data_IF_999438506423
#
_entry.id   IF_999438506423
#
_cell.length_a   1.000
_cell.length_b   1.000
_cell.length_c   1.000
_cell.angle_alpha   90.00
_cell.angle_beta   90.00
_cell.angle_gamma   90.00
#
_symmetry.space_group_name_H-M   'P 1'
#
loop_
_entity.id
_entity.type
_entity.pdbx_description
1 polymer ?
#
# COMPACT_ATOMS: atom_id res chain seq x y z
N UNK A 1 2.51 -10.31 4.19
CA UNK A 1 2.02 -9.77 3.04
C UNK A 1 1.50 -10.73 2.32
N UNK A 2 0.08 -10.62 1.43
CA UNK A 2 -0.76 -11.65 1.56
C UNK A 2 0.12 -12.06 -0.08
N UNK A 3 -0.41 -13.32 -0.49
CA UNK A 3 -0.54 -13.27 -2.46
C UNK A 3 -1.66 -13.05 -2.79
N UNK A 4 -1.24 -13.02 -4.51
CA UNK A 4 -2.82 -12.38 -4.74
C UNK A 4 -3.59 -13.35 -4.75
N UNK A 5 -3.80 -14.95 -4.55
CA UNK A 5 -4.84 -15.46 -4.58
C UNK A 5 -5.94 -15.33 -2.99
N UNK A 6 -4.79 -14.69 -1.95
CA UNK A 6 -5.70 -14.55 -1.42
C UNK A 6 -6.29 -13.07 -0.97
N UNK A 7 -5.44 -12.07 -1.56
CA UNK A 7 -6.14 -10.30 -2.17
C UNK A 7 -7.53 -10.62 -2.91
N UNK A 8 -7.60 -11.39 -3.69
CA UNK A 8 -8.60 -11.89 -4.72
C UNK A 8 -9.91 -13.01 -3.98
N UNK A 9 -9.64 -13.47 -3.02
CA UNK A 9 -10.42 -13.82 -2.02
C UNK A 9 -10.84 -13.30 -1.28
N UNK A 10 -10.72 -12.55 -0.72
CA UNK A 10 -11.10 -10.95 0.19
C UNK A 10 -11.87 -10.15 -0.66
N UNK A 11 -11.42 -9.86 -2.28
CA UNK A 11 -12.39 -9.33 -2.58
C UNK A 11 -13.46 -9.62 -3.34
N UNK A 12 -13.35 -11.19 -3.81
CA UNK A 12 -14.62 -12.10 -4.11
C UNK A 12 -15.84 -12.14 -2.91
N UNK A 13 -15.75 -11.84 -1.77
CA UNK A 13 -16.48 -11.89 -0.44
C UNK A 13 -17.54 -11.05 -0.95
N UNK A 14 -18.71 -10.56 -0.38
CA UNK A 14 -19.92 -9.93 0.38
C UNK A 14 -19.43 -8.89 0.55
N UNK A 15 -19.60 -7.83 0.39
CA UNK A 15 -19.41 -6.70 1.63
C UNK A 15 -19.73 -6.97 2.93
N UNK A 16 -21.19 -7.52 3.62
CA UNK A 16 -21.57 -7.95 4.58
C UNK A 16 -20.16 -8.84 4.88
N UNK A 17 -20.14 -9.85 4.96
CA UNK A 17 -18.83 -10.66 4.88
C UNK A 17 -17.76 -10.17 5.58
N UNK A 18 -16.89 -9.13 4.34
CA UNK A 18 -15.89 -8.19 4.70
C UNK A 18 -15.58 -7.13 5.76
N UNK A 19 -17.32 -6.57 5.79
CA UNK A 19 -17.62 -5.80 7.38
C UNK A 19 -17.42 -7.34 8.48
N UNK A 20 -17.60 -7.79 8.72
CA UNK A 20 -17.78 -9.07 9.67
C UNK A 20 -16.50 -8.65 10.29
N UNK A 21 -15.66 -9.48 8.94
CA UNK A 21 -14.25 -9.35 9.18
C UNK A 21 -13.47 -8.64 9.68
N UNK A 22 -14.05 -7.38 9.11
CA UNK A 22 -12.99 -5.95 9.64
C UNK A 22 -13.64 -6.09 11.25
N UNK A 23 -14.77 -5.94 11.75
CA UNK A 23 -15.02 -5.81 12.77
C UNK A 23 -14.29 -7.05 14.08
N UNK A 24 -14.10 -8.47 13.67
CA UNK A 24 -13.57 -9.09 14.33
C UNK A 24 -12.36 -9.15 14.36
N UNK A 25 -11.47 -7.96 13.39
CA UNK A 25 -10.02 -8.09 13.61
C UNK A 25 -10.27 -6.25 14.57
N UNK A 26 -11.24 -5.30 14.43
CA UNK A 26 -10.92 -4.72 15.08
C UNK A 26 -10.98 -4.69 16.61
N UNK A 27 -11.59 -5.79 17.14
CA UNK A 27 -12.05 -6.42 18.90
C UNK A 27 -11.22 -7.41 19.01
N UNK A 28 -9.91 -7.94 17.91
CA UNK A 28 -9.09 -9.24 18.33
C UNK A 28 -7.69 -8.42 18.28
N UNK A 29 -7.77 -7.21 17.45
CA UNK A 29 -6.34 -7.00 17.42
C UNK A 29 -6.17 -5.58 18.55
N UNK A 30 -6.90 -4.91 18.62
CA UNK A 30 -6.43 -3.35 20.16
C UNK A 30 -6.09 -2.61 18.97
N UNK A 31 -4.88 -1.56 19.52
CA UNK A 31 -4.38 -0.98 17.91
C UNK A 31 -3.35 -1.58 17.38
N UNK A 32 -3.75 -1.87 16.05
CA UNK A 32 -3.00 -2.34 15.06
C UNK A 32 -2.99 -1.25 13.29
N UNK A 33 -2.42 -1.35 13.11
CA UNK A 33 -2.15 -0.51 11.55
C UNK A 33 -2.79 -1.71 10.40
N UNK A 34 -3.44 -1.85 9.70
CA UNK A 34 -3.39 -2.48 8.73
C UNK A 34 -3.03 -1.67 7.21
N UNK A 35 -2.15 -2.64 6.57
CA UNK A 35 -2.03 -2.22 5.30
C UNK A 35 -2.99 -2.76 4.11
N UNK A 36 -3.49 -1.82 3.52
CA UNK A 36 -4.19 -2.13 2.60
C UNK A 36 -4.18 -3.46 1.30
N UNK A 37 -5.11 -4.32 0.66
CA UNK A 37 -4.53 -5.11 -0.49
C UNK A 37 -4.11 -4.22 -1.08
N UNK A 38 -2.49 -4.79 -1.58
CA UNK A 38 -2.12 -4.33 -3.07
C UNK A 38 -2.20 -5.29 -4.54
N UNK A 39 -3.45 -4.87 -4.84
CA UNK A 39 -3.68 -5.23 -5.99
C UNK A 39 -3.01 -5.47 -7.56
N UNK A 40 -2.18 -5.78 -8.10
CA UNK A 40 -1.60 -5.89 -9.28
C UNK A 40 -1.80 -5.13 -10.31
N UNK A 41 -0.71 -3.93 -10.83
CA UNK A 41 -1.19 -3.13 -12.04
C UNK A 41 -0.02 -3.99 -13.13
N UNK A 42 -0.66 -4.55 -13.99
CA UNK A 42 0.31 -5.57 -14.84
C UNK A 42 0.16 -3.97 -16.48
N UNK A 43 1.69 -4.65 -17.01
CA UNK A 43 2.38 -3.74 -18.17
C UNK A 43 1.47 -3.97 -19.97
N UNK A 44 1.09 -5.23 -19.32
CA UNK A 44 0.46 -6.25 -20.56
C UNK A 44 -1.02 -6.07 -20.64
N UNK A 45 -1.40 -5.56 -19.39
CA UNK A 45 -3.66 -5.63 -19.63
C UNK A 45 -3.89 -3.95 -20.50
N UNK A 46 -4.96 -4.17 -20.53
CA UNK A 46 -5.58 -2.65 -20.65
C UNK A 46 -5.71 -1.86 -19.64
N UNK A 47 -5.29 -0.16 -20.00
CA UNK A 47 -5.52 0.48 -18.93
C UNK A 47 -6.37 0.43 -18.01
N UNK A 48 -7.76 0.23 -18.04
CA UNK A 48 -8.84 0.21 -17.32
C UNK A 48 -8.62 -0.37 -16.38
N UNK A 49 -7.85 -1.68 -16.57
CA UNK A 49 -7.70 -2.91 -15.59
C UNK A 49 -6.49 -1.97 -14.13
N UNK A 50 -5.66 -1.58 -14.30
CA UNK A 50 -4.98 -0.72 -13.53
C UNK A 50 -5.56 0.23 -12.78
N UNK A 51 -6.44 0.83 -13.67
CA UNK A 51 -7.45 1.86 -12.91
C UNK A 51 -8.84 1.27 -11.83
N UNK A 52 -9.07 -0.12 -12.54
CA UNK A 52 -9.81 -0.92 -11.43
C UNK A 52 -9.24 -1.35 -10.43
N UNK A 53 -7.84 -1.55 -10.33
CA UNK A 53 -7.40 -1.97 -9.12
C UNK A 53 -6.86 -1.28 -8.15
N UNK A 54 -6.33 0.12 -8.78
CA UNK A 54 -6.42 1.07 -8.08
C UNK A 54 -7.73 1.69 -7.35
N UNK A 55 -8.50 1.70 -7.83
CA UNK A 55 -10.29 1.69 -7.69
C UNK A 55 -10.34 0.74 -6.14
N UNK A 56 -10.47 -0.72 -6.52
CA UNK A 56 -9.93 -1.53 -5.38
C UNK A 56 -9.50 -1.23 -4.35
N UNK A 57 -8.19 -1.19 -4.39
CA UNK A 57 -7.33 -0.34 -3.04
C UNK A 57 -8.12 0.33 -2.17
N UNK A 58 -8.64 1.61 -3.20
CA UNK A 58 -9.17 2.63 -2.64
C UNK A 58 -10.31 2.67 -1.92
N UNK A 59 -11.16 1.34 -2.32
CA UNK A 59 -12.40 0.72 -1.84
C UNK A 59 -12.16 -0.28 -0.40
N UNK A 60 -11.14 -0.64 -0.34
CA UNK A 60 -10.64 -1.68 0.61
C UNK A 60 -10.00 -0.64 1.64
N UNK A 61 -9.36 0.18 1.53
CA UNK A 61 -9.37 1.09 2.04
C UNK A 61 -10.26 1.85 3.24
N UNK A 62 -11.02 2.42 2.80
CA UNK A 62 -12.62 3.09 3.32
C UNK A 62 -13.08 2.27 3.90
N UNK A 63 -13.16 0.63 3.70
CA UNK A 63 -13.76 -0.30 3.90
C UNK A 63 -13.59 -0.34 5.67
N UNK A 64 -11.77 -0.56 5.95
CA UNK A 64 -11.37 -0.44 6.60
C UNK A 64 -11.51 0.59 8.09
N UNK A 65 -11.37 1.74 6.96
CA UNK A 65 -11.77 3.16 8.19
C UNK A 65 -12.79 3.22 8.57
N UNK A 66 -14.10 2.89 7.59
CA UNK A 66 -15.45 3.20 8.12
C UNK A 66 -15.57 2.07 9.11
N UNK A 67 -15.19 0.92 9.14
CA UNK A 67 -15.01 -0.41 9.90
C UNK A 67 -14.18 0.11 11.67
N UNK A 68 -13.50 1.23 11.45
CA UNK A 68 -12.91 1.68 12.67
C UNK A 68 -11.93 0.87 12.84
N UNK A 69 -11.10 0.62 11.10
CA UNK A 69 -10.20 0.04 11.40
C UNK A 69 -8.96 1.17 10.95
N UNK A 70 -7.63 1.66 11.61
CA UNK A 70 -6.58 2.01 11.23
C UNK A 70 -6.12 1.67 10.12
N UNK A 71 -5.77 2.31 8.81
CA UNK A 71 -5.66 1.77 7.81
C UNK A 71 -4.56 2.83 6.79
N UNK A 72 -3.31 2.09 6.91
CA UNK A 72 -2.50 2.42 5.43
C UNK A 72 -2.99 2.29 3.96
N UNK A 73 -3.41 3.37 3.08
CA UNK A 73 -3.52 3.14 1.65
C UNK A 73 -2.34 3.25 1.13
N UNK A 74 -2.79 1.81 0.24
CA UNK A 74 -1.18 1.33 -0.51
C UNK A 74 -1.32 2.17 -1.86
N UNK A 75 -0.54 3.28 -1.93
CA UNK A 75 -0.04 3.72 -3.05
C UNK A 75 0.45 2.57 -4.56
N UNK A 76 -0.31 1.59 -5.00
CA UNK A 76 0.60 0.74 -6.07
C UNK A 76 -0.13 2.27 -7.21
N UNK A 77 1.46 1.81 -8.32
CA UNK A 77 1.30 2.97 -9.34
C UNK A 77 2.45 2.36 -10.26
N UNK A 78 1.90 2.37 -11.70
CA UNK A 78 2.57 1.89 -12.87
C UNK A 78 3.21 2.88 -13.46
N UNK A 79 2.73 4.55 -13.64
CA UNK A 79 2.59 5.68 -14.43
C UNK A 79 2.92 6.95 -13.17
N UNK A 80 3.50 7.81 -13.57
CA UNK A 80 3.60 9.45 -13.27
C UNK A 80 2.00 9.75 -13.02
N UNK A 81 1.89 9.49 -13.58
CA UNK A 81 0.19 10.40 -13.70
C UNK A 81 -0.82 9.11 -12.47
N UNK A 82 -0.56 7.64 -12.15
CA UNK A 82 -1.02 7.06 -11.21
C UNK A 82 -1.13 7.90 -9.95
N UNK A 83 0.52 8.36 -9.63
CA UNK A 83 0.54 8.88 -8.56
C UNK A 83 0.23 10.18 -8.83
N UNK A 84 -0.39 11.16 -9.61
CA UNK A 84 -1.51 12.34 -9.46
C UNK A 84 -2.62 12.02 -9.20
N UNK A 85 -2.80 10.69 -9.71
CA UNK A 85 -4.61 10.33 -9.00
C UNK A 85 -4.34 9.94 -7.23
N UNK A 86 -3.70 9.45 -7.19
CA UNK A 86 -3.43 9.38 -6.06
C UNK A 86 -3.21 10.90 -5.09
N UNK A 87 -2.33 11.38 -6.08
CA UNK A 87 -2.27 13.03 -4.75
C UNK A 87 -3.69 13.48 -4.80
N UNK A 88 -4.28 13.25 -5.67
CA UNK A 88 -5.60 14.36 -5.59
C UNK A 88 -6.41 12.82 -4.74
N UNK A 89 -6.16 12.02 -4.71
CA UNK A 89 -7.35 11.42 -3.97
C UNK A 89 -7.23 11.54 -2.91
N UNK A 90 -6.00 11.95 -2.41
CA UNK A 90 -5.58 11.75 -0.76
C UNK A 90 -5.65 13.11 -0.20
N UNK A 91 -5.59 14.71 -1.29
CA UNK A 91 -5.86 16.03 -0.88
C UNK A 91 -7.29 16.00 -0.25
N UNK A 92 -7.76 15.03 -1.18
CA UNK A 92 -9.84 16.01 -0.85
C UNK A 92 -10.41 14.68 0.19
N UNK A 93 -9.00 13.98 1.05
CA UNK A 93 -9.39 13.01 1.93
C UNK A 93 -8.95 13.12 3.36
N UNK A 94 -9.11 13.75 4.77
CA UNK A 94 -8.25 14.32 5.47
C UNK A 94 -8.01 12.39 6.36
N UNK A 95 -9.44 11.80 6.12
CA UNK A 95 -8.77 11.12 7.02
C UNK A 95 -7.54 10.00 6.45
N UNK A 96 -7.42 9.77 5.42
CA UNK A 96 -6.18 9.82 4.81
C UNK A 96 -4.64 10.21 5.55
N UNK A 97 -4.37 9.56 6.97
CA UNK A 97 -2.92 9.72 7.64
C UNK A 97 -1.85 8.93 7.06
N UNK A 98 -2.19 7.93 6.79
CA UNK A 98 -1.05 6.45 7.01
C UNK A 98 -1.57 6.01 5.04
N UNK A 99 -0.02 6.08 4.43
CA UNK A 99 -0.13 5.40 2.97
C UNK A 99 0.88 4.35 3.18
N UNK A 100 0.83 3.45 2.37
CA UNK A 100 1.75 2.40 2.62
C UNK A 100 2.49 2.00 0.92
N UNK A 101 3.96 1.71 0.90
CA UNK A 101 3.99 1.29 -0.57
C UNK A 101 5.18 -0.37 -0.26
N UNK A 102 5.13 -0.88 -1.20
CA UNK A 102 6.19 -2.05 -1.60
C UNK A 102 7.08 -2.07 -2.61
N UNK A 103 8.33 -2.00 -2.20
CA UNK A 103 9.96 -2.11 -2.94
C UNK A 103 10.15 -4.18 -2.83
N UNK A 104 9.30 -4.71 -2.07
CA UNK A 104 9.67 -6.23 -1.90
C UNK A 104 9.61 -6.76 -3.38
N UNK A 105 8.97 -6.03 -4.71
CA UNK A 105 8.88 -7.05 -5.20
C UNK A 105 9.49 -6.16 -7.07
N UNK A 106 8.46 -5.95 -8.32
CA UNK A 106 9.29 -5.46 -9.51
C UNK A 106 9.88 -3.92 -9.11
N UNK A 107 9.10 -3.62 -8.29
CA UNK A 107 9.24 -1.98 -8.12
C UNK A 107 10.82 -1.52 -7.23
N UNK A 108 11.02 -2.81 -6.49
CA UNK A 108 12.33 -2.98 -6.20
C UNK A 108 13.45 -2.75 -7.00
N UNK A 109 13.52 -3.35 -8.12
CA UNK A 109 14.76 -3.55 -9.17
C UNK A 109 15.60 -2.28 -9.37
N UNK A 110 16.49 -2.49 -9.59
CA UNK A 110 17.12 -0.97 -9.62
C UNK A 110 16.82 -0.20 -11.26
N UNK A 111 16.43 1.16 -10.59
CA UNK A 111 16.28 2.26 -11.86
C UNK A 111 14.50 2.41 -11.74
N UNK A 112 13.99 0.96 -11.30
CA UNK A 112 12.74 1.35 -10.86
C UNK A 112 12.51 1.69 -9.72
N UNK A 113 13.45 1.47 -8.62
CA UNK A 113 13.72 1.87 -7.53
C UNK A 113 13.39 3.36 -7.15
N UNK A 114 14.24 3.61 -7.40
CA UNK A 114 15.16 4.79 -7.28
C UNK A 114 13.38 6.00 -8.36
N UNK A 115 13.20 5.65 -9.48
CA UNK A 115 11.42 6.36 -9.83
C UNK A 115 10.60 6.47 -9.09
N UNK A 116 10.66 4.90 -8.50
CA UNK A 116 9.35 5.02 -7.49
C UNK A 116 9.76 5.94 -6.20
N UNK A 117 10.68 5.91 -5.65
CA UNK A 117 11.48 7.00 -4.60
C UNK A 117 10.76 8.31 -4.99
N UNK A 118 11.41 8.66 -6.10
CA UNK A 118 11.17 10.36 -6.59
C UNK A 118 9.47 10.61 -7.01
N UNK A 119 9.11 9.24 -7.31
CA UNK A 119 7.47 9.90 -7.61
C UNK A 119 6.57 9.85 -6.45
N UNK A 120 7.26 8.92 -5.04
CA UNK A 120 6.91 9.21 -3.83
C UNK A 120 6.98 10.22 -3.14
N UNK A 121 8.35 10.96 -3.29
CA UNK A 121 8.24 11.73 -3.01
C UNK A 121 7.53 13.26 -3.53
N UNK A 122 7.35 13.23 -4.88
CA UNK A 122 6.90 14.15 -5.83
C UNK A 122 5.04 13.85 -5.24
N UNK A 123 4.73 12.63 -4.73
CA UNK A 123 3.44 12.68 -4.18
C UNK A 123 3.32 13.60 -3.06
N UNK A 124 3.87 13.38 -1.74
CA UNK A 124 4.14 13.79 -0.70
C UNK A 124 3.89 15.27 -0.79
N UNK A 125 4.55 15.97 -1.65
CA UNK A 125 4.76 17.29 -1.97
C UNK A 125 3.79 17.93 -2.64
N UNK A 126 3.21 17.42 -3.45
CA UNK A 126 1.73 17.15 -4.16
C UNK A 126 0.37 17.25 -2.88
N UNK A 127 0.48 16.64 -2.54
CA UNK A 127 -0.48 16.31 -0.99
C UNK A 127 -0.30 17.76 -0.43
N UNK A 128 0.94 18.13 -0.43
CA UNK A 128 0.88 19.10 1.23
C UNK A 128 0.75 18.74 2.39
N UNK A 129 0.48 17.52 3.05
CA UNK A 129 -0.12 16.93 4.24
C UNK A 129 1.11 15.88 5.05
N UNK A 130 1.12 16.38 6.14
CA UNK A 130 1.99 15.77 6.86
C UNK A 130 1.50 14.26 6.86
N UNK A 131 2.16 12.61 5.89
CA UNK A 131 2.16 11.50 5.97
C UNK A 131 2.93 10.94 6.59
N UNK A 132 2.28 9.81 7.01
CA UNK A 132 2.89 8.83 7.70
C UNK A 132 3.30 7.37 6.33
N UNK A 133 4.16 7.29 5.96
CA UNK A 133 4.53 5.98 5.22
C UNK A 133 4.87 5.11 5.37
N UNK A 134 4.30 3.82 5.17
CA UNK A 134 4.69 2.23 5.58
C UNK A 134 5.42 2.15 4.00
N UNK A 135 6.62 1.17 4.35
CA UNK A 135 7.33 0.57 3.54
C UNK A 135 7.82 -0.55 3.68
N UNK A 136 7.79 -1.73 2.69
CA UNK A 136 8.85 -2.88 2.57
C UNK A 136 9.56 -3.23 1.56
N UNK A 137 10.68 -2.99 2.36
CA UNK A 137 11.61 -3.44 1.73
C UNK A 137 12.15 -1.55 1.10
N UNK A 138 13.18 -1.49 -0.07
CA UNK A 138 13.49 0.19 -0.43
C UNK A 138 14.20 0.78 0.66
N UNK A 139 14.81 -0.32 1.30
CA UNK A 139 16.19 0.52 2.15
C UNK A 139 17.39 1.64 1.55
N UNK A 140 17.15 1.36 0.35
CA UNK A 140 18.35 2.23 -0.34
C UNK A 140 18.13 3.54 -0.95
N UNK A 141 17.00 3.79 -0.42
CA UNK A 141 16.19 4.68 -1.16
C UNK A 141 15.45 5.28 0.41
N UNK A 142 15.51 5.15 1.69
CA UNK A 142 14.89 5.53 2.52
C UNK A 142 15.25 6.69 2.99
N UNK A 143 16.61 7.28 2.78
CA UNK A 143 16.63 8.72 2.79
C UNK A 143 15.69 9.51 2.52
N UNK A 144 15.92 9.64 0.54
CA UNK A 144 14.48 10.06 -0.24
C UNK A 144 13.19 10.09 0.52
N UNK A 145 12.36 8.84 1.08
CA UNK A 145 11.23 9.06 1.56
C UNK A 145 10.99 9.69 2.90
N UNK A 146 12.49 10.03 3.74
CA UNK A 146 12.58 10.08 4.81
C UNK A 146 12.28 11.77 4.96
N UNK A 147 13.00 12.29 3.99
CA UNK A 147 12.98 13.72 3.42
C UNK A 147 11.36 14.48 2.88
N UNK A 148 11.00 13.69 2.87
CA UNK A 148 9.36 13.39 1.24
C UNK A 148 8.43 13.74 2.98
N UNK A 149 8.51 12.54 3.80
CA UNK A 149 6.90 12.55 4.57
C UNK A 149 7.34 12.56 5.92
N UNK A 150 6.23 13.02 6.94
CA UNK A 150 6.34 13.38 7.97
C UNK A 150 7.07 12.41 8.61
N UNK A 151 6.28 11.29 8.45
CA UNK A 151 7.42 9.90 9.08
C UNK A 151 7.42 8.63 8.50
N UNK A 152 8.35 7.83 8.62
CA UNK A 152 8.30 6.61 7.36
C UNK A 152 8.75 5.43 8.85
N UNK A 153 7.89 4.21 8.45
CA UNK A 153 7.66 3.36 9.04
C UNK A 153 8.66 2.15 7.65
N UNK A 154 9.83 1.40 7.98
CA UNK A 154 10.27 0.24 7.12
C UNK A 154 10.24 -1.08 7.98
N UNK A 155 9.39 -1.83 7.41
CA UNK A 155 9.38 -3.08 7.40
C UNK A 155 10.36 -4.05 6.71
N UNK A 156 11.44 -4.50 7.39
CA UNK A 156 12.00 -5.47 6.97
C UNK A 156 11.64 -6.53 7.13
N UNK A 157 11.29 -7.21 6.26
CA UNK A 157 11.10 -9.25 6.18
C UNK A 157 11.71 -9.99 6.19
N UNK A 158 13.58 -9.76 5.69
CA UNK A 158 14.30 -10.62 4.85
C UNK A 158 15.08 -11.54 6.22
N UNK A 159 15.01 -11.14 7.30
CA UNK A 159 15.36 -12.39 8.29
C UNK A 159 14.55 -13.43 8.02
N UNK A 160 12.94 -12.53 8.44
CA UNK A 160 12.11 -13.65 8.56
C UNK A 160 11.89 -14.87 7.45
N UNK A 161 12.26 -13.98 5.86
CA UNK A 161 11.95 -14.85 4.42
C UNK A 161 13.43 -15.66 4.38
N UNK A 162 14.47 -15.23 4.57
CA UNK A 162 15.57 -16.35 4.78
C UNK A 162 15.33 -17.42 5.62
N UNK A 163 14.75 -17.30 6.90
CA UNK A 163 14.56 -18.38 7.77
C UNK A 163 13.62 -19.41 6.95
N UNK A 164 12.45 -19.01 6.62
CA UNK A 164 11.61 -19.83 6.28
C UNK A 164 11.52 -20.36 4.79
N UNK A 165 13.16 -19.91 3.46
CA UNK A 165 13.51 -20.34 2.75
C UNK A 165 14.02 -21.16 2.76
N UNK A 166 15.09 -21.19 3.98
CA UNK A 166 16.37 -21.92 4.58
C UNK A 166 15.14 -23.79 5.07
N UNK A 167 14.46 -23.20 5.62
CA UNK A 167 13.38 -24.66 5.73
C UNK A 167 12.72 -25.26 4.66
N UNK A 168 13.33 -25.15 3.61
CA UNK A 168 12.89 -25.85 2.09
C UNK A 168 13.28 -26.30 1.49
N UNK A 169 14.68 -25.94 1.72
CA UNK A 169 16.05 -26.81 1.53
C UNK A 169 16.08 -28.00 2.06
#
# INVERSE_FOLDING_TARGET
TATDPVIERWWSHEAPRRRSAIAELREAAGEVLVTTPNYSLFRDVPRWDDLHAMKRIAIAWWEFVDGGVPAALHLNARTERDYERWAHFVSNRPEVTHVAFEFGTSAGRPGRREWHAAQLAAFARATGRHLHLVVRGGIAVLDVLASAFARVTLLDTTAFMKTVMRRRL
#
